data_IF_974501955480
#
_entry.id   IF_974501955480
#
_cell.length_a   1.000
_cell.length_b   1.000
_cell.length_c   1.000
_cell.angle_alpha   90.00
_cell.angle_beta   90.00
_cell.angle_gamma   90.00
#
_symmetry.space_group_name_H-M   'P 1'
#
loop_
_entity.id
_entity.type
_entity.pdbx_description
1 polymer ?
#
# COMPACT_ATOMS: atom_id res chain seq x y z
N UNK A 1 5.25 5.35 -0.15
CA UNK A 1 4.70 4.50 -1.32
C UNK A 1 5.35 4.91 -2.79
N UNK A 2 5.82 3.44 -3.16
CA UNK A 2 6.34 3.34 -4.48
C UNK A 2 5.45 4.04 -5.18
N UNK A 3 5.56 4.66 -6.47
CA UNK A 3 4.61 5.38 -8.06
C UNK A 3 4.41 4.22 -8.55
N UNK A 4 3.41 3.78 -8.99
CA UNK A 4 3.40 2.87 -10.05
C UNK A 4 3.11 2.81 -11.12
N UNK A 5 4.08 3.16 -11.95
CA UNK A 5 4.01 4.07 -13.09
C UNK A 5 3.12 3.74 -14.33
N UNK A 6 2.24 2.67 -14.56
CA UNK A 6 1.07 2.21 -15.40
C UNK A 6 0.14 3.11 -15.06
N UNK A 7 0.04 3.34 -13.58
CA UNK A 7 -1.07 4.16 -12.78
C UNK A 7 -0.83 5.57 -12.03
N UNK A 8 -0.44 6.46 -12.70
CA UNK A 8 0.51 7.64 -11.95
C UNK A 8 -0.53 8.23 -11.37
N UNK A 9 -1.74 9.03 -12.06
CA UNK A 9 -2.27 9.42 -10.88
C UNK A 9 -3.17 8.94 -9.97
N UNK A 10 -3.56 7.90 -10.08
CA UNK A 10 -4.06 6.87 -9.08
C UNK A 10 -2.85 6.71 -7.58
N UNK A 11 -1.61 6.41 -8.35
CA UNK A 11 -0.25 6.34 -7.23
C UNK A 11 -0.18 7.81 -6.80
N UNK A 12 -0.18 8.92 -7.53
CA UNK A 12 -0.02 10.28 -6.46
C UNK A 12 -1.36 10.32 -5.73
N UNK A 13 -2.47 9.86 -5.78
CA UNK A 13 -3.58 9.86 -4.87
C UNK A 13 -3.60 8.86 -3.37
N UNK A 14 -2.48 7.61 -3.93
CA UNK A 14 -2.45 7.06 -2.56
C UNK A 14 -1.34 7.19 -1.83
N UNK A 15 -0.19 8.06 -2.33
CA UNK A 15 0.91 9.03 -2.29
C UNK A 15 0.47 10.08 -0.91
N UNK A 16 -0.60 10.59 -1.05
CA UNK A 16 -1.46 12.12 -0.70
C UNK A 16 -1.88 11.20 0.67
N UNK A 17 -2.78 10.56 0.73
CA UNK A 17 -3.73 9.91 1.70
C UNK A 17 -2.66 9.21 2.48
N UNK A 18 -1.66 8.67 2.25
CA UNK A 18 -0.30 8.25 3.02
C UNK A 18 0.17 9.12 3.79
N UNK A 19 0.62 10.35 3.38
CA UNK A 19 0.53 11.67 4.15
C UNK A 19 -0.30 12.23 5.08
N UNK A 20 -1.22 12.13 3.95
CA UNK A 20 -2.03 12.24 5.45
C UNK A 20 -2.90 11.58 6.82
N UNK A 21 -2.52 10.39 6.58
CA UNK A 21 -2.87 9.34 7.51
C UNK A 21 -1.36 9.62 8.39
N UNK A 22 -0.31 9.74 8.10
CA UNK A 22 1.03 10.60 8.95
C UNK A 22 0.55 11.43 9.95
N UNK A 23 0.08 12.66 9.29
CA UNK A 23 -0.16 13.76 9.77
C UNK A 23 -1.65 13.60 10.71
N UNK A 24 -2.70 12.84 10.26
CA UNK A 24 -3.59 12.32 11.15
C UNK A 24 -2.87 11.86 12.77
N UNK A 25 -2.52 10.69 12.62
CA UNK A 25 -1.95 9.85 13.63
C UNK A 25 -1.06 10.96 14.63
N UNK A 26 -0.10 11.85 13.86
CA UNK A 26 0.48 12.95 14.78
C UNK A 26 -0.26 13.44 15.67
N UNK A 27 -1.69 13.99 14.77
CA UNK A 27 -2.46 14.96 15.30
C UNK A 27 -3.59 14.26 16.72
N UNK A 28 -3.67 12.98 16.58
CA UNK A 28 -4.21 12.22 17.39
C UNK A 28 -3.49 11.63 18.03
N UNK A 29 -2.23 11.41 18.15
CA UNK A 29 -2.01 10.96 19.20
C UNK A 29 -1.84 10.97 21.04
N UNK A 30 -2.23 12.25 20.89
CA UNK A 30 -2.72 12.63 22.32
C UNK A 30 -3.94 12.73 23.16
N UNK A 31 -4.55 12.00 22.24
CA UNK A 31 -6.33 11.43 22.64
C UNK A 31 -6.07 10.08 22.65
N UNK A 32 -5.06 9.16 22.54
CA UNK A 32 -5.09 8.19 22.93
C UNK A 32 -6.04 7.11 21.41
N UNK A 33 -6.11 8.13 20.33
CA UNK A 33 -6.85 7.54 18.93
C UNK A 33 -5.63 6.53 17.86
N UNK A 34 -5.73 5.87 17.87
CA UNK A 34 -4.93 4.50 16.58
C UNK A 34 -5.26 5.05 15.50
N UNK A 35 -4.58 5.43 14.91
CA UNK A 35 -4.56 6.03 13.50
C UNK A 35 -3.75 4.93 12.61
N UNK A 36 -4.56 3.75 11.64
CA UNK A 36 -3.78 3.23 10.97
C UNK A 36 -4.46 3.24 9.11
N UNK A 37 -3.05 3.01 8.74
CA UNK A 37 -2.75 2.93 7.22
C UNK A 37 -3.14 1.68 6.37
N UNK A 38 -4.11 1.35 5.35
CA UNK A 38 -3.92 0.04 4.30
C UNK A 38 -3.69 0.60 3.45
N UNK A 39 -2.43 -0.72 3.14
CA UNK A 39 -2.31 0.01 1.58
C UNK A 39 -2.28 -1.42 0.98
N UNK A 40 -3.30 -1.62 0.12
CA UNK A 40 -3.19 -3.53 -0.11
C UNK A 40 -2.62 -3.38 -1.54
N UNK A 41 -2.12 -4.33 -2.04
CA UNK A 41 -2.08 -4.66 -4.12
C UNK A 41 -2.89 -4.50 -4.51
N UNK A 42 -2.61 -5.82 -5.64
CA UNK A 42 -3.92 -6.04 -6.43
C UNK A 42 -5.35 -6.98 -5.24
N UNK A 43 -6.54 -6.43 -5.44
CA UNK A 43 -7.30 -7.20 -5.01
C UNK A 43 -8.67 -8.00 -6.21
N UNK A 44 -8.84 -9.04 -5.64
CA UNK A 44 -9.84 -9.44 -7.02
C UNK A 44 -11.31 -9.35 -6.87
N UNK A 45 -11.17 -8.17 -7.64
CA UNK A 45 -12.74 -7.22 -7.59
C UNK A 45 -12.63 -6.57 -9.05
N UNK A 46 -13.47 -6.00 -9.54
CA UNK A 46 -13.92 -5.68 -10.75
C UNK A 46 -12.88 -4.91 -10.91
N UNK A 47 -12.60 -3.84 -10.14
CA UNK A 47 -12.11 -2.73 -10.44
C UNK A 47 -10.24 -3.44 -11.10
N UNK A 48 -10.11 -4.23 -10.54
CA UNK A 48 -8.80 -5.38 -10.79
C UNK A 48 -8.38 -6.30 -11.95
N UNK A 49 -9.94 -6.35 -12.33
CA UNK A 49 -10.39 -7.37 -13.54
C UNK A 49 -9.33 -7.49 -14.56
N UNK A 50 -8.61 -6.14 -14.90
CA UNK A 50 -7.95 -6.03 -16.45
C UNK A 50 -6.23 -5.86 -15.47
N UNK A 51 -5.94 -5.97 -14.37
CA UNK A 51 -4.66 -5.95 -14.07
C UNK A 51 -4.12 -7.47 -14.29
N UNK A 52 -3.33 -7.52 -14.58
CA UNK A 52 -2.30 -8.97 -14.95
C UNK A 52 -1.36 -9.29 -13.88
N UNK A 53 -1.70 -10.19 -12.60
CA UNK A 53 -1.01 -10.42 -11.69
C UNK A 53 -1.60 -11.33 -10.36
N UNK A 54 -0.96 -11.70 -9.51
CA UNK A 54 -1.76 -12.42 -9.17
C UNK A 54 -2.33 -11.55 -7.67
N UNK A 55 -3.67 -11.54 -7.69
CA UNK A 55 -4.75 -11.14 -6.84
C UNK A 55 -4.51 -11.60 -5.37
N UNK A 56 -5.25 -11.05 -3.96
CA UNK A 56 -5.25 -11.42 -2.85
C UNK A 56 -6.87 -11.78 -3.00
N UNK A 57 -7.69 -12.50 -2.42
CA UNK A 57 -8.86 -12.68 -2.21
C UNK A 57 -9.43 -11.61 -1.53
N UNK A 58 -10.77 -11.33 -1.75
CA UNK A 58 -11.19 -9.93 -0.22
C UNK A 58 -11.21 -10.63 1.19
N UNK A 59 -11.56 -11.78 1.30
CA UNK A 59 -11.82 -12.24 2.09
C UNK A 59 -10.56 -12.64 3.17
N UNK A 60 -9.37 -12.57 2.33
CA UNK A 60 -7.40 -12.62 3.23
C UNK A 60 -7.62 -11.58 3.40
N UNK A 61 -7.78 -10.66 2.65
CA UNK A 61 -7.33 -9.05 2.34
C UNK A 61 -7.96 -8.16 3.91
N UNK A 62 -9.20 -8.64 4.15
CA UNK A 62 -10.00 -8.60 5.48
C UNK A 62 -9.25 -8.88 6.71
N UNK A 63 -8.90 -10.49 6.76
CA UNK A 63 -8.88 -11.08 7.67
C UNK A 63 -7.27 -10.33 7.96
N UNK A 64 -5.96 -10.09 7.19
CA UNK A 64 -5.17 -9.51 7.46
C UNK A 64 -5.11 -8.06 7.59
N UNK A 65 -6.53 -7.45 7.84
CA UNK A 65 -6.47 -5.79 8.02
C UNK A 65 -6.81 -6.18 9.81
N UNK A 66 -7.88 -6.98 10.09
CA UNK A 66 -8.64 -7.11 11.18
C UNK A 66 -7.15 -7.81 12.07
N UNK A 67 -6.41 -8.33 11.90
CA UNK A 67 -5.04 -8.81 12.61
C UNK A 67 -4.20 -7.69 12.92
N UNK A 68 -3.85 -6.79 11.72
CA UNK A 68 -2.85 -5.86 11.71
C UNK A 68 -3.43 -5.10 12.81
N UNK A 69 -4.78 -4.51 12.96
CA UNK A 69 -5.25 -3.25 14.30
C UNK A 69 -5.32 -4.07 15.29
N UNK A 70 -5.34 -5.13 15.24
CA UNK A 70 -5.54 -6.07 16.42
C UNK A 70 -4.13 -5.91 17.19
N UNK A 71 -2.88 -6.09 16.38
CA UNK A 71 -1.63 -6.28 16.83
C UNK A 71 -0.88 -4.80 16.56
N UNK A 72 -1.83 -3.85 16.49
CA UNK A 72 -1.46 -2.59 17.12
C UNK A 72 -0.80 -2.10 15.69
N UNK A 73 -0.39 -2.75 14.55
CA UNK A 73 0.53 -2.11 13.41
C UNK A 73 -0.21 -0.89 12.39
N UNK A 74 0.56 0.05 12.74
CA UNK A 74 0.52 1.23 12.29
C UNK A 74 -0.18 1.28 10.32
N UNK A 75 1.14 0.74 9.68
CA UNK A 75 1.03 0.85 7.92
C UNK A 75 0.68 -0.49 7.94
N UNK A 76 -0.36 -1.29 7.51
CA UNK A 76 -0.69 -2.50 7.30
C UNK A 76 -0.87 -3.27 5.57
N UNK A 77 0.35 -3.88 5.45
CA UNK A 77 0.18 -4.34 3.96
C UNK A 77 -0.81 -5.80 4.07
N UNK A 78 -1.62 -5.99 3.51
CA UNK A 78 -2.51 -6.85 3.58
C UNK A 78 -2.39 -8.37 2.49
N UNK A 79 -1.41 -8.21 1.94
CA UNK A 79 -1.22 -9.19 1.18
C UNK A 79 0.66 -9.37 0.59
N UNK A 80 0.31 -10.69 0.19
CA UNK A 80 2.07 -10.55 -0.20
C UNK A 80 2.74 -9.33 -1.32
N UNK A 81 2.45 -9.21 -2.17
CA UNK A 81 2.66 -7.85 -2.95
C UNK A 81 2.45 -6.64 -2.56
N UNK A 82 1.72 -6.16 -1.86
CA UNK A 82 1.61 -4.89 -0.90
C UNK A 82 2.96 -5.13 0.45
N UNK A 83 3.01 -6.27 0.78
CA UNK A 83 4.28 -6.19 1.55
C UNK A 83 5.57 -6.27 1.29
N UNK A 84 5.74 -6.75 0.11
CA UNK A 84 7.21 -7.16 -0.64
C UNK A 84 7.48 -5.67 -1.14
N UNK A 85 6.78 -5.12 -1.56
CA UNK A 85 6.53 -3.67 -2.67
C UNK A 85 6.79 -2.32 -1.02
N UNK A 86 6.14 -2.50 -0.20
CA UNK A 86 6.06 -1.31 1.13
C UNK A 86 7.86 -1.72 1.84
N UNK A 87 7.97 -3.07 2.31
CA UNK A 87 9.19 -3.22 2.51
C UNK A 87 10.57 -2.74 1.46
N UNK A 88 10.53 -2.79 0.37
CA UNK A 88 11.22 -2.29 -0.73
C UNK A 88 11.43 -0.57 -0.68
N UNK A 89 10.04 -0.02 -0.98
CA UNK A 89 9.90 1.06 -0.75
C UNK A 89 10.56 1.79 0.67
N UNK A 90 10.43 1.31 1.72
CA UNK A 90 11.01 1.88 3.68
C UNK A 90 12.37 1.87 3.35
N UNK A 91 13.20 0.64 2.74
CA UNK A 91 14.56 0.48 2.53
C UNK A 91 15.17 1.35 1.11
N UNK A 92 14.33 1.44 0.43
CA UNK A 92 15.37 2.43 -0.78
C UNK A 92 14.38 2.90 -1.84
N UNK A 93 13.44 4.06 -1.09
CA UNK A 93 12.30 4.90 -2.24
C UNK A 93 13.12 4.87 -3.57
N UNK A 94 14.55 5.30 -3.85
CA UNK A 94 15.11 5.35 -5.50
C UNK A 94 15.12 4.12 -5.69
N UNK A 95 15.31 2.62 -5.46
CA UNK A 95 15.39 1.24 -5.96
C UNK A 95 14.05 1.63 -6.16
N UNK A 96 13.21 1.35 -5.82
CA UNK A 96 11.84 1.45 -5.84
C UNK A 96 11.19 1.54 -7.28
N UNK A 97 11.74 3.51 -6.89
CA UNK A 97 11.61 4.54 -8.39
C UNK A 97 12.54 3.50 -9.99
N UNK A 98 13.63 2.97 -9.48
CA UNK A 98 14.12 2.71 -10.89
C UNK A 98 13.75 1.28 -10.94
N UNK A 99 13.43 0.55 -10.25
CA UNK A 99 12.40 -0.70 -10.74
C UNK A 99 11.48 -0.83 -11.53
N UNK A 100 10.26 0.38 -10.89
CA UNK A 100 9.60 0.84 -11.89
C UNK A 100 9.68 1.56 -13.03
N UNK A 101 10.79 2.21 -13.50
CA UNK A 101 11.32 2.29 -14.20
C UNK A 101 11.44 1.25 -15.27
N UNK A 102 12.04 0.66 -14.85
CA UNK A 102 12.83 -0.65 -15.84
C UNK A 102 11.44 -1.73 -16.10
N UNK A 103 10.73 -2.11 -15.42
CA UNK A 103 9.58 -2.49 -16.02
C UNK A 103 8.55 -1.57 -17.22
N UNK A 104 8.65 -0.52 -17.23
CA UNK A 104 8.03 0.47 -18.14
C UNK A 104 9.06 0.34 -19.50
N UNK A 105 10.53 0.51 -19.06
CA UNK A 105 10.97 0.13 -20.43
C UNK A 105 11.40 -1.38 -21.21
N UNK A 106 10.79 -2.20 -20.38
CA UNK A 106 10.72 -3.81 -20.71
C UNK A 106 9.37 -4.50 -21.51
N UNK A 107 8.89 -3.21 -21.40
CA UNK A 107 7.23 -3.28 -22.36
C UNK A 107 7.62 -2.25 -23.34
#
# INVERSE_FOLDING_TARGET
LTNFAFFPTYSASKAAAHSLTQGSRALLAGQGTTVHGVYPGPVDTAMAESVDMDKATPADVASAILDGVESGTEDIYPDAFAEQFGQQFSESPKASEQQMAAMIAST
#
